data_IF_443356395459
#
_entry.id   IF_443356395459
#
_cell.length_a   1.000
_cell.length_b   1.000
_cell.length_c   1.000
_cell.angle_alpha   90.00
_cell.angle_beta   90.00
_cell.angle_gamma   90.00
#
_symmetry.space_group_name_H-M   'P 1'
#
loop_
_entity.id
_entity.type
_entity.pdbx_description
1 polymer ?
#
# COMPACT_ATOMS: atom_id res chain seq x y z
N UNK A 1 -31.12 15.57 -11.56
CA UNK A 1 -29.33 16.33 -11.41
C UNK A 1 -28.84 16.58 -12.33
N UNK A 2 -28.37 17.60 -12.51
CA UNK A 2 -27.82 18.31 -14.26
C UNK A 2 -26.54 17.34 -14.14
N UNK A 3 -26.30 16.83 -15.74
CA UNK A 3 -24.43 16.40 -15.82
C UNK A 3 -23.89 17.68 -15.14
N UNK A 4 -23.82 19.03 -15.96
CA UNK A 4 -23.21 19.87 -15.51
C UNK A 4 -22.36 20.19 -14.19
N UNK A 5 -23.42 19.87 -13.49
CA UNK A 5 -23.40 19.77 -11.46
C UNK A 5 -22.35 19.13 -11.30
N UNK A 6 -22.53 18.05 -11.82
CA UNK A 6 -21.07 16.20 -11.64
C UNK A 6 -19.88 17.05 -11.95
N UNK A 7 -19.89 17.21 -12.95
CA UNK A 7 -18.20 18.01 -13.87
C UNK A 7 -17.72 18.77 -13.24
N UNK A 8 -18.70 19.69 -12.67
CA UNK A 8 -18.11 21.01 -11.52
C UNK A 8 -17.86 20.87 -10.43
N UNK A 9 -17.98 19.69 -9.82
CA UNK A 9 -17.86 18.89 -8.72
C UNK A 9 -16.62 18.27 -8.32
N UNK A 10 -16.36 17.84 -9.57
CA UNK A 10 -15.34 16.94 -10.09
C UNK A 10 -13.65 17.68 -10.53
N UNK A 11 -14.21 18.52 -11.11
CA UNK A 11 -13.08 19.70 -11.23
C UNK A 11 -12.51 20.42 -10.19
N UNK A 12 -13.34 20.61 -8.80
CA UNK A 12 -13.32 21.59 -7.85
C UNK A 12 -12.94 20.87 -6.87
N UNK A 13 -13.28 19.63 -6.56
CA UNK A 13 -12.62 18.04 -5.99
C UNK A 13 -10.78 18.52 -6.74
N UNK A 14 -10.91 18.13 -7.61
CA UNK A 14 -8.86 18.03 -8.36
C UNK A 14 -8.01 19.57 -7.98
N UNK A 15 -8.63 21.00 -7.71
CA UNK A 15 -7.70 21.69 -7.80
C UNK A 15 -7.71 21.73 -5.98
N UNK A 16 -8.58 21.34 -5.67
CA UNK A 16 -8.43 20.90 -3.76
C UNK A 16 -7.25 20.02 -3.63
N UNK A 17 -7.18 18.74 -4.30
CA UNK A 17 -6.43 17.55 -4.05
C UNK A 17 -4.73 18.46 -4.34
N UNK A 18 -4.39 19.37 -5.50
CA UNK A 18 -3.49 19.23 -5.32
C UNK A 18 -3.11 20.86 -4.18
N UNK A 19 -3.89 21.66 -3.80
CA UNK A 19 -3.80 22.40 -3.07
C UNK A 19 -3.19 21.65 -1.81
N UNK A 20 -4.60 20.60 -1.19
CA UNK A 20 -3.59 19.80 -0.35
C UNK A 20 -2.26 19.30 -0.27
N UNK A 21 -2.01 18.71 -1.89
CA UNK A 21 -0.80 18.30 -1.58
C UNK A 21 -0.15 18.79 -1.52
N UNK A 22 0.43 20.47 -2.04
CA UNK A 22 0.94 21.42 -1.45
C UNK A 22 1.32 22.02 -0.39
N UNK A 23 -0.25 21.78 0.75
CA UNK A 23 0.22 21.93 1.63
C UNK A 23 0.07 21.13 2.88
N UNK A 24 0.61 19.88 2.49
CA UNK A 24 1.17 18.50 3.12
C UNK A 24 2.39 19.11 3.18
N UNK A 25 3.29 18.57 1.67
CA UNK A 25 5.02 18.93 1.86
C UNK A 25 5.61 20.35 2.50
N UNK A 26 4.42 21.66 2.22
CA UNK A 26 4.61 22.74 3.55
C UNK A 26 4.88 21.82 4.86
N UNK A 27 3.63 21.37 5.58
CA UNK A 27 4.18 21.24 6.71
C UNK A 27 4.83 19.87 6.82
N UNK A 28 4.93 19.32 6.57
CA UNK A 28 6.09 18.28 6.72
C UNK A 28 7.83 19.32 6.74
N UNK A 29 7.78 20.32 6.09
CA UNK A 29 8.94 21.68 6.37
C UNK A 29 8.76 22.48 7.76
N UNK A 30 7.71 22.44 7.78
CA UNK A 30 6.97 23.55 9.09
C UNK A 30 7.39 22.36 10.26
N UNK A 31 6.88 21.27 10.05
CA UNK A 31 7.15 19.99 11.32
C UNK A 31 8.20 19.20 11.07
N UNK A 32 9.00 19.75 10.39
CA UNK A 32 10.71 18.68 9.92
C UNK A 32 11.41 18.18 11.17
N UNK A 33 11.39 18.69 12.29
CA UNK A 33 12.76 18.85 13.51
C UNK A 33 11.56 17.62 13.97
N UNK A 34 10.26 17.77 14.23
CA UNK A 34 9.34 16.87 14.97
C UNK A 34 9.20 15.36 14.74
N UNK A 35 9.15 15.64 13.04
CA UNK A 35 9.27 14.73 12.07
C UNK A 35 10.23 13.56 12.33
N UNK A 36 11.34 14.50 12.36
CA UNK A 36 12.60 13.48 12.28
C UNK A 36 12.74 13.13 13.94
N UNK A 37 12.71 13.72 14.77
CA UNK A 37 12.42 12.96 16.19
C UNK A 37 12.04 11.78 16.53
N UNK A 38 10.28 12.10 15.38
CA UNK A 38 9.54 11.08 15.23
C UNK A 38 9.95 9.70 15.12
N UNK A 39 10.58 9.59 13.96
CA UNK A 39 11.53 8.84 13.20
C UNK A 39 12.48 8.22 13.44
N UNK A 40 13.47 9.61 14.48
CA UNK A 40 15.06 8.38 15.30
C UNK A 40 14.01 7.45 16.10
N UNK A 41 13.11 8.45 17.05
CA UNK A 41 12.64 7.08 17.96
C UNK A 41 12.13 5.84 17.50
N UNK A 42 11.85 5.62 16.34
CA UNK A 42 10.81 4.60 15.38
C UNK A 42 12.45 3.90 14.91
N UNK A 43 13.19 4.29 14.19
CA UNK A 43 14.37 3.60 13.95
C UNK A 43 15.66 3.09 14.83
N UNK A 44 15.64 3.30 16.05
CA UNK A 44 16.11 2.85 17.36
C UNK A 44 15.95 1.48 17.31
N UNK A 45 14.28 1.18 16.90
CA UNK A 45 13.64 -0.06 16.78
C UNK A 45 13.99 -1.21 15.57
N UNK A 46 14.77 -0.26 14.66
CA UNK A 46 15.70 -1.20 13.81
C UNK A 46 14.73 -0.80 12.66
N UNK A 47 13.88 0.05 12.08
CA UNK A 47 13.20 0.57 10.80
C UNK A 47 14.44 1.40 10.38
N UNK A 48 15.00 1.81 8.92
CA UNK A 48 15.14 2.24 7.98
C UNK A 48 14.36 3.51 7.65
N UNK A 49 13.58 4.55 8.24
CA UNK A 49 13.38 5.54 7.82
C UNK A 49 13.85 6.75 7.37
N UNK A 50 13.27 7.24 6.10
CA UNK A 50 14.16 8.40 5.75
C UNK A 50 13.12 9.18 5.31
N UNK A 51 12.94 10.73 5.90
CA UNK A 51 12.14 11.77 5.87
C UNK A 51 12.48 12.34 4.14
N UNK A 52 13.22 11.78 3.36
CA UNK A 52 13.31 12.48 2.27
C UNK A 52 12.57 11.14 1.36
N UNK A 53 12.40 10.38 1.64
CA UNK A 53 11.11 9.13 1.00
C UNK A 53 9.96 9.54 0.92
N UNK A 54 9.72 10.28 2.60
CA UNK A 54 8.45 10.56 3.23
C UNK A 54 7.68 11.61 1.90
N UNK A 55 9.02 12.80 2.05
CA UNK A 55 8.43 14.00 0.84
C UNK A 55 8.56 13.56 -0.52
N UNK A 56 9.30 12.42 -1.19
CA UNK A 56 9.54 12.03 -2.24
C UNK A 56 8.14 11.54 -3.27
N UNK A 57 7.50 10.40 -2.05
CA UNK A 57 5.76 10.11 -2.29
C UNK A 57 5.03 11.23 -2.44
N UNK A 58 5.13 12.32 -1.52
CA UNK A 58 4.17 13.24 -1.19
C UNK A 58 4.41 13.84 -2.82
N UNK A 59 5.36 14.09 -3.44
CA UNK A 59 5.91 14.90 -4.21
C UNK A 59 5.68 13.94 -6.04
N UNK A 60 5.23 12.47 -5.81
CA UNK A 60 4.47 11.54 -7.21
C UNK A 60 2.96 12.19 -7.02
N UNK A 61 2.66 12.91 -6.15
CA UNK A 61 0.70 13.39 -6.18
C UNK A 61 1.08 14.55 -6.61
N UNK A 62 1.80 15.33 -6.68
CA UNK A 62 2.14 16.55 -7.38
C UNK A 62 1.11 16.65 -8.44
N UNK A 63 1.69 15.86 -9.49
CA UNK A 63 1.72 15.59 -10.83
C UNK A 63 0.40 14.40 -11.25
N UNK A 64 -0.56 14.24 -9.97
CA UNK A 64 -1.44 12.96 -10.12
C UNK A 64 -2.45 13.75 -10.86
N UNK A 65 -2.80 12.68 -12.14
CA UNK A 65 -3.76 12.89 -13.14
C UNK A 65 -5.24 11.67 -12.74
N UNK A 66 -6.20 12.64 -12.84
CA UNK A 66 -7.76 11.98 -12.34
C UNK A 66 -7.41 10.09 -12.65
N UNK A 67 -7.97 9.63 -11.63
CA UNK A 67 -8.35 8.30 -11.47
C UNK A 67 -9.79 7.79 -12.87
N UNK A 68 -10.52 8.56 -12.60
CA UNK A 68 -11.62 8.75 -13.38
C UNK A 68 -12.06 9.55 -14.50
N UNK A 69 -12.26 8.96 -15.69
CA UNK A 69 -12.51 9.69 -16.72
C UNK A 69 -13.63 9.91 -17.05
N UNK A 70 -14.21 11.27 -18.15
CA UNK A 70 -15.32 11.61 -18.27
C UNK A 70 -16.28 10.33 -18.83
N UNK A 71 -16.28 9.46 -19.43
CA UNK A 71 -16.97 7.85 -19.37
C UNK A 71 -17.29 7.43 -18.24
N UNK A 72 -16.33 7.20 -17.08
CA UNK A 72 -16.59 6.41 -16.12
C UNK A 72 -18.04 6.98 -15.47
N UNK A 73 -17.93 8.36 -15.73
CA UNK A 73 -19.06 9.51 -15.03
C UNK A 73 -20.58 9.42 -16.00
N UNK A 74 -20.39 9.06 -17.01
CA UNK A 74 -21.95 9.22 -18.08
C UNK A 74 -22.46 8.04 -17.70
N UNK A 75 -22.32 7.09 -17.28
CA UNK A 75 -23.27 6.14 -16.48
C UNK A 75 -23.50 5.87 -15.11
N UNK A 76 -22.23 5.93 -14.73
CA UNK A 76 -21.98 5.19 -13.03
C UNK A 76 -21.90 6.44 -12.10
N UNK A 77 -22.14 6.59 -11.21
CA UNK A 77 -21.32 7.47 -10.30
C UNK A 77 -20.44 6.73 -9.31
N UNK A 78 -19.29 7.00 -9.59
CA UNK A 78 -17.90 6.35 -8.60
C UNK A 78 -18.12 7.22 -6.99
N UNK A 79 -17.70 6.14 -6.08
CA UNK A 79 -17.75 7.00 -4.66
C UNK A 79 -16.74 6.11 -3.81
N UNK A 80 -16.55 6.49 -2.63
CA UNK A 80 -15.51 5.71 -2.06
C UNK A 80 -16.10 4.89 -1.46
N UNK A 81 -15.64 3.73 -1.26
CA UNK A 81 -16.06 3.00 -0.36
C UNK A 81 -16.52 3.52 1.36
N UNK A 82 -16.05 4.15 1.98
CA UNK A 82 -16.27 4.32 2.97
C UNK A 82 -15.19 4.71 4.14
N UNK A 83 -15.54 3.89 5.18
CA UNK A 83 -14.65 3.73 5.93
C UNK A 83 -13.11 2.54 5.82
N UNK A 84 -11.80 2.86 5.86
CA UNK A 84 -10.94 1.88 5.34
C UNK A 84 -9.78 1.95 6.72
N UNK A 85 -9.83 0.72 7.07
CA UNK A 85 -9.13 0.20 8.22
C UNK A 85 -7.81 -0.66 7.03
N UNK A 86 -6.15 0.08 7.52
CA UNK A 86 -5.26 -0.25 6.69
C UNK A 86 -4.40 -0.75 8.03
N UNK A 87 -4.08 -2.01 8.03
CA UNK A 87 -2.98 -2.93 8.76
C UNK A 87 -1.67 -3.29 7.83
N UNK A 88 -0.99 -2.95 8.64
CA UNK A 88 0.65 -2.44 7.79
C UNK A 88 1.85 -2.63 8.99
N UNK A 89 3.23 -3.59 8.13
CA UNK A 89 3.99 -2.97 9.34
C UNK A 89 4.39 -1.92 9.83
N UNK A 90 3.85 -0.82 9.68
CA UNK A 90 4.51 0.86 10.28
C UNK A 90 5.16 1.26 8.72
N UNK A 91 5.38 1.05 8.08
CA UNK A 91 6.43 1.73 7.05
C UNK A 91 5.77 2.63 6.51
N UNK A 92 6.38 4.04 7.08
CA UNK A 92 5.86 5.74 6.31
C UNK A 92 5.65 6.01 5.02
N UNK A 93 6.14 5.03 3.74
CA UNK A 93 6.06 4.91 2.68
C UNK A 93 4.28 4.58 1.97
N UNK A 94 3.80 3.39 2.98
CA UNK A 94 2.73 2.79 2.91
C UNK A 94 1.52 3.64 3.22
N UNK A 95 1.74 4.22 4.54
CA UNK A 95 1.24 5.96 5.35
C UNK A 95 0.67 6.24 4.47
N UNK A 96 1.89 7.24 4.17
CA UNK A 96 1.72 8.57 2.81
C UNK A 96 1.12 7.94 1.81
N UNK A 97 1.07 7.35 1.01
CA UNK A 97 0.57 6.44 -0.49
C UNK A 97 -0.70 6.52 -0.10
N UNK A 98 -1.16 5.82 1.19
CA UNK A 98 -2.55 5.47 1.31
C UNK A 98 -3.32 6.17 1.64
N UNK A 99 -2.77 7.11 2.73
CA UNK A 99 -3.21 8.37 3.23
C UNK A 99 -4.01 9.29 2.10
N UNK A 100 -2.79 9.32 0.67
CA UNK A 100 -2.84 10.14 0.01
C UNK A 100 -4.51 9.69 -0.91
N UNK A 101 -4.07 8.27 -1.17
CA UNK A 101 -5.46 7.66 -2.22
C UNK A 101 -6.58 7.45 -1.60
N UNK A 102 -6.47 7.84 0.12
CA UNK A 102 -8.17 7.50 0.63
C UNK A 102 -8.49 9.16 0.69
N UNK A 103 -8.01 10.26 0.02
CA UNK A 103 -8.42 11.57 0.21
C UNK A 103 -8.82 11.76 -1.24
N UNK A 104 -7.81 11.17 -2.25
CA UNK A 104 -8.35 10.68 -3.77
C UNK A 104 -9.63 10.50 -4.14
N UNK A 105 -9.96 9.28 -3.36
CA UNK A 105 -11.06 8.47 -3.64
C UNK A 105 -11.87 8.55 -2.37
N UNK A 106 -12.17 9.82 -1.81
CA UNK A 106 -12.91 10.02 -0.70
C UNK A 106 -13.20 9.11 0.37
N UNK A 107 -12.31 8.68 0.89
CA UNK A 107 -12.47 7.34 1.59
C UNK A 107 -11.83 8.15 3.54
N UNK A 108 -12.70 8.12 4.22
CA UNK A 108 -12.39 7.80 5.76
C UNK A 108 -10.64 6.67 5.93
N UNK A 109 -10.18 6.98 6.55
CA UNK A 109 -8.95 5.73 6.83
C UNK A 109 -8.43 5.78 8.38
N UNK A 110 -8.09 4.26 8.75
CA UNK A 110 -7.49 4.49 9.67
C UNK A 110 -6.43 3.62 10.26
N UNK A 111 -5.04 4.04 10.26
CA UNK A 111 -4.44 3.18 10.19
C UNK A 111 -4.23 2.40 11.34
N UNK A 112 -3.15 1.04 11.19
CA UNK A 112 -3.20 -0.14 12.91
C UNK A 112 -1.44 -0.54 12.20
N UNK A 113 -0.96 0.44 12.39
CA UNK A 113 0.62 0.43 11.91
C UNK A 113 1.27 -0.78 13.31
N UNK A 114 2.00 -1.79 12.87
CA UNK A 114 2.85 -2.88 14.29
C UNK A 114 3.90 -1.79 14.08
N UNK A 115 4.52 -1.19 13.53
CA UNK A 115 5.98 -0.08 14.03
C UNK A 115 5.70 1.06 13.60
N UNK A 116 6.63 1.98 14.40
CA UNK A 116 6.48 3.42 13.67
C UNK A 116 5.07 4.10 14.40
N UNK A 117 5.05 3.83 15.31
CA UNK A 117 3.83 4.31 15.78
C UNK A 117 4.37 6.17 15.97
N UNK A 118 5.36 6.61 16.53
CA UNK A 118 5.57 8.37 16.41
C UNK A 118 5.24 8.49 15.44
N UNK A 119 6.17 8.17 14.05
CA UNK A 119 6.04 8.83 12.72
C UNK A 119 4.69 8.34 12.08
N UNK A 120 3.73 7.81 12.70
CA UNK A 120 2.47 7.44 11.66
C UNK A 120 1.75 8.56 12.98
N UNK A 121 2.04 8.99 13.96
CA UNK A 121 1.05 9.57 14.76
C UNK A 121 1.58 11.00 14.16
N UNK A 122 2.80 11.47 14.36
CA UNK A 122 3.62 12.50 13.65
C UNK A 122 2.62 13.07 12.13
N UNK A 123 2.93 12.66 11.07
CA UNK A 123 1.91 12.13 9.73
C UNK A 123 0.03 12.65 9.87
N UNK A 124 -0.31 11.40 10.76
CA UNK A 124 -1.52 11.83 10.74
C UNK A 124 -2.07 13.21 10.93
N UNK A 125 -1.43 14.08 11.90
CA UNK A 125 -1.64 15.04 12.46
C UNK A 125 -0.88 16.08 10.98
N UNK A 126 0.28 15.82 10.96
CA UNK A 126 0.40 16.81 9.40
C UNK A 126 -1.05 16.52 8.07
N UNK A 127 -1.13 15.63 7.68
CA UNK A 127 -2.16 15.77 7.18
C UNK A 127 -3.19 16.00 7.39
N UNK A 128 -3.88 15.79 8.91
CA UNK A 128 -5.56 16.39 9.20
C UNK A 128 -4.64 17.85 9.30
N UNK A 129 -3.72 18.39 9.59
CA UNK A 129 -4.00 20.00 9.71
C UNK A 129 -3.77 20.61 7.97
N UNK A 130 -3.26 19.92 6.97
CA UNK A 130 -3.31 20.35 6.05
C UNK A 130 -4.87 20.27 5.09
N UNK A 131 -5.72 19.28 5.97
CA UNK A 131 -6.95 19.20 5.41
C UNK A 131 -7.45 19.81 6.09
N UNK A 132 -7.66 20.44 7.21
CA UNK A 132 -8.41 21.39 8.09
C UNK A 132 -8.34 22.89 7.34
N UNK A 133 -7.01 23.14 6.71
CA UNK A 133 -6.88 24.61 6.21
C UNK A 133 -7.56 24.81 5.11
N UNK A 134 -7.88 23.82 4.50
CA UNK A 134 -9.17 23.60 3.11
C UNK A 134 -10.49 23.36 2.76
N UNK A 135 -10.80 22.71 4.30
CA UNK A 135 -12.18 22.24 4.97
C UNK A 135 -12.22 21.16 3.98
N UNK A 136 -11.25 20.07 3.84
CA UNK A 136 -11.27 18.82 3.36
C UNK A 136 -11.82 18.01 4.41
N UNK A 137 -13.09 16.46 3.81
CA UNK A 137 -13.97 16.02 5.02
C UNK A 137 -13.35 14.61 4.74
N UNK A 138 -12.29 14.40 4.90
CA UNK A 138 -11.73 12.95 5.04
C UNK A 138 -11.15 13.19 6.65
N UNK A 139 -11.43 11.97 7.10
CA UNK A 139 -10.62 11.33 8.75
C UNK A 139 -9.65 11.03 8.11
N UNK A 140 -7.98 11.20 8.51
CA UNK A 140 -7.11 10.18 8.65
C UNK A 140 -7.43 9.86 10.39
N UNK A 141 -6.91 8.57 11.07
CA UNK A 141 -6.44 8.51 11.99
C UNK A 141 -5.73 7.21 12.06
N UNK A 142 -5.20 7.06 13.50
CA UNK A 142 -4.03 5.93 13.82
C UNK A 142 -4.62 5.65 14.97
N UNK A 143 -4.82 4.33 14.98
CA UNK A 143 -5.00 3.52 16.45
C UNK A 143 -4.53 1.89 16.54
N UNK A 144 -4.63 1.27 17.86
CA UNK A 144 -3.79 0.02 18.36
C UNK A 144 -4.90 -1.14 17.55
N UNK A 145 -4.32 -2.17 17.39
CA UNK A 145 -5.05 -3.21 16.26
C UNK A 145 -5.92 -4.12 17.46
N UNK A 146 -6.13 -3.82 18.93
CA UNK A 146 -6.74 -4.37 19.62
C UNK A 146 -8.15 -3.36 19.17
N UNK A 147 -8.10 -2.09 19.00
CA UNK A 147 -9.44 -1.22 19.20
C UNK A 147 -10.24 -1.64 17.45
N UNK A 148 -9.26 -2.22 16.36
CA UNK A 148 -10.04 -2.75 15.11
C UNK A 148 -10.85 -3.75 15.39
N UNK A 149 -10.16 -4.75 16.04
CA UNK A 149 -11.18 -5.88 16.62
C UNK A 149 -12.45 -5.81 17.25
N UNK A 150 -12.26 -4.75 18.42
CA UNK A 150 -13.40 -4.65 18.98
C UNK A 150 -14.44 -3.83 18.14
N UNK A 151 -14.07 -2.77 17.56
CA UNK A 151 -14.88 -1.91 16.66
C UNK A 151 -14.69 -2.49 14.97
N UNK A 152 -14.70 -3.42 14.50
CA UNK A 152 -14.71 -3.97 13.16
C UNK A 152 -16.11 -3.46 12.41
N UNK A 153 -17.31 -3.29 13.27
CA UNK A 153 -18.27 -2.67 12.45
C UNK A 153 -18.10 -1.44 12.39
N UNK A 154 -17.34 -0.55 12.35
CA UNK A 154 -17.32 0.94 11.56
C UNK A 154 -16.29 1.00 10.44
N UNK A 155 -16.21 -0.07 10.03
CA UNK A 155 -15.23 -0.01 9.13
C UNK A 155 -15.87 -0.77 8.10
N UNK A 156 -16.05 -0.57 6.58
CA UNK A 156 -16.51 -1.19 5.51
C UNK A 156 -15.51 -2.02 4.93
N UNK A 157 -14.36 -1.50 5.10
CA UNK A 157 -13.19 -2.79 4.53
C UNK A 157 -12.01 -2.43 4.92
N UNK A 158 -11.28 -4.31 5.34
CA UNK A 158 -9.81 -3.45 5.63
C UNK A 158 -8.55 -3.79 4.36
N UNK A 159 -8.09 -2.81 4.39
CA UNK A 159 -6.56 -3.59 3.76
C UNK A 159 -5.48 -3.98 4.50
N UNK A 160 -4.91 -5.42 3.98
CA UNK A 160 -3.95 -5.48 5.16
C UNK A 160 -2.98 -5.68 3.86
N UNK A 161 -1.38 -5.43 4.45
CA UNK A 161 -0.29 -5.03 3.58
C UNK A 161 0.12 -5.57 4.63
N UNK A 162 1.57 -6.75 4.39
CA UNK A 162 2.50 -7.59 4.93
C UNK A 162 2.48 -9.02 4.40
N UNK A 163 3.04 -9.68 4.84
CA UNK A 163 3.35 -10.97 4.86
C UNK A 163 1.88 -12.15 4.76
N UNK A 164 2.39 -13.21 3.88
CA UNK A 164 0.93 -14.18 3.61
C UNK A 164 0.25 -14.72 5.48
N UNK A 165 1.36 -15.10 6.38
CA UNK A 165 1.28 -15.31 7.55
C UNK A 165 0.20 -14.60 8.76
N UNK A 166 0.97 -13.40 8.41
CA UNK A 166 0.26 -12.56 9.42
C UNK A 166 -1.07 -12.35 8.98
N UNK A 167 -1.64 -11.94 7.47
CA UNK A 167 -2.50 -12.03 6.98
C UNK A 167 -3.26 -12.90 7.52
N UNK A 168 -3.15 -14.21 7.33
CA UNK A 168 -4.41 -15.62 7.84
C UNK A 168 -4.21 -15.23 9.11
N UNK A 169 -3.70 -14.85 10.08
CA UNK A 169 -3.79 -14.45 12.06
C UNK A 169 -4.90 -13.60 11.79
N UNK A 170 -4.72 -12.52 11.09
CA UNK A 170 -5.99 -11.13 10.87
C UNK A 170 -6.78 -11.86 10.32
N UNK A 171 -7.12 -12.33 8.98
CA UNK A 171 -8.36 -12.90 8.91
C UNK A 171 -9.13 -14.04 9.75
N UNK A 172 -8.38 -14.52 10.82
CA UNK A 172 -9.24 -15.78 11.32
C UNK A 172 -9.99 -14.55 12.63
N UNK A 173 -9.94 -13.78 12.83
CA UNK A 173 -9.96 -12.27 13.83
C UNK A 173 -11.24 -11.09 13.21
N UNK A 174 -10.71 -10.83 12.02
CA UNK A 174 -11.24 -9.69 11.65
C UNK A 174 -12.71 -10.40 10.32
N UNK A 175 -13.89 -10.16 10.48
CA UNK A 175 -14.86 -10.71 9.75
C UNK A 175 -15.22 -9.98 8.68
N UNK A 176 -14.74 -8.46 8.21
CA UNK A 176 -15.40 -8.04 7.03
C UNK A 176 -14.36 -8.24 6.01
N UNK A 177 -14.63 -7.74 4.58
CA UNK A 177 -14.35 -7.99 3.53
C UNK A 177 -12.09 -7.39 3.53
N UNK A 178 -12.05 -8.06 3.17
CA UNK A 178 -10.25 -7.96 3.26
C UNK A 178 -9.49 -7.78 1.79
N UNK A 179 -8.62 -6.32 1.60
CA UNK A 179 -8.11 -6.20 0.39
C UNK A 179 -6.74 -6.77 0.68
N UNK A 180 -6.05 -7.60 0.20
CA UNK A 180 -4.77 -8.17 0.63
C UNK A 180 -3.86 -7.75 -0.04
N UNK A 181 -2.92 -7.19 0.01
CA UNK A 181 -1.41 -6.63 -0.77
C UNK A 181 -0.31 -7.28 -0.05
N UNK A 182 0.70 -7.92 -1.12
CA UNK A 182 2.03 -8.58 -0.33
C UNK A 182 3.03 -8.11 0.29
N UNK A 183 3.09 -6.85 -0.32
CA UNK A 183 4.07 -5.61 0.00
C UNK A 183 4.63 -5.64 1.04
N UNK A 184 6.09 -5.48 1.42
CA UNK A 184 7.00 -6.03 2.61
C UNK A 184 7.41 -7.63 1.93
N UNK A 185 7.28 -8.70 1.56
CA UNK A 185 7.33 -10.03 1.17
C UNK A 185 7.82 -10.18 -0.22
N UNK A 186 8.45 -11.15 -0.51
CA UNK A 186 8.83 -11.75 -1.86
C UNK A 186 9.12 -13.33 -1.53
N UNK A 187 8.78 -13.95 -2.84
CA UNK A 187 8.95 -15.57 -2.85
C UNK A 187 9.92 -16.06 -3.72
N UNK A 188 11.11 -16.86 -3.30
CA UNK A 188 12.16 -17.00 -3.91
C UNK A 188 12.33 -18.63 -4.34
N UNK A 189 12.43 -18.38 -5.63
CA UNK A 189 12.71 -20.13 -6.12
C UNK A 189 13.84 -20.19 -6.69
N UNK A 190 14.50 -21.25 -6.23
CA UNK A 190 16.41 -21.22 -6.37
C UNK A 190 16.13 -22.83 -6.71
N UNK A 191 17.05 -23.23 -7.76
CA UNK A 191 17.27 -24.63 -7.86
C UNK A 191 18.65 -24.88 -8.19
N UNK A 192 19.73 -23.83 -8.17
CA UNK A 192 21.11 -23.75 -8.68
C UNK A 192 21.98 -22.70 -7.71
N UNK A 193 23.19 -23.07 -7.29
CA UNK A 193 24.08 -22.92 -6.17
C UNK A 193 24.32 -22.20 -7.60
N UNK A 194 24.61 -21.46 -8.56
CA UNK A 194 24.79 -20.57 -9.09
C UNK A 194 24.61 -19.33 -8.67
N UNK A 195 23.65 -18.99 -8.19
CA UNK A 195 22.95 -17.71 -8.08
C UNK A 195 22.93 -17.30 -6.66
N UNK A 196 23.87 -18.42 -5.57
CA UNK A 196 24.27 -18.26 -4.40
C UNK A 196 24.33 -16.67 -3.83
N UNK A 197 25.10 -15.84 -5.13
CA UNK A 197 25.58 -14.14 -4.36
C UNK A 197 24.50 -13.21 -4.59
N UNK A 198 23.88 -13.72 -6.21
CA UNK A 198 22.20 -12.58 -5.69
C UNK A 198 21.47 -12.84 -4.40
N UNK A 199 21.24 -14.12 -4.11
CA UNK A 199 20.57 -14.73 -3.35
C UNK A 199 21.13 -13.72 -1.25
N UNK A 200 22.45 -13.99 -1.52
CA UNK A 200 23.08 -13.09 0.02
C UNK A 200 22.54 -11.47 -0.33
N UNK A 201 22.81 -10.88 -1.76
CA UNK A 201 22.51 -9.85 -1.89
C UNK A 201 20.75 -9.01 -1.24
N UNK A 202 20.14 -10.43 -2.23
CA UNK A 202 18.57 -10.31 -1.28
C UNK A 202 18.48 -10.46 -0.03
N UNK A 203 19.37 -11.34 0.72
CA UNK A 203 19.23 -11.41 2.17
C UNK A 203 19.32 -10.46 2.90
N UNK A 204 20.74 -9.49 2.42
CA UNK A 204 21.20 -8.18 3.43
C UNK A 204 19.74 -7.11 2.72
N UNK A 205 19.20 -7.12 1.81
CA UNK A 205 18.48 -6.07 1.69
C UNK A 205 16.76 -6.53 2.40
N UNK A 206 16.53 -7.30 2.35
CA UNK A 206 15.14 -7.96 3.34
C UNK A 206 15.45 -7.62 4.39
N UNK A 207 16.84 -8.24 5.44
CA UNK A 207 17.08 -8.16 6.54
C UNK A 207 16.99 -5.92 6.89
N UNK A 208 17.74 -5.57 6.10
CA UNK A 208 18.26 -4.33 6.54
C UNK A 208 16.75 -3.20 5.98
N UNK A 209 15.77 -3.81 5.48
CA UNK A 209 14.63 -2.78 4.98
C UNK A 209 13.22 -4.00 5.69
N UNK A 210 13.50 -4.73 7.19
CA UNK A 210 12.25 -5.07 7.53
C UNK A 210 11.36 -6.04 6.56
N UNK A 211 11.58 -6.62 5.42
CA UNK A 211 11.07 -7.73 4.28
C UNK A 211 11.00 -8.92 4.87
N UNK A 212 10.03 -9.93 4.42
CA UNK A 212 9.94 -11.46 4.63
C UNK A 212 10.70 -12.10 3.10
N UNK A 213 11.42 -12.81 3.16
CA UNK A 213 11.56 -13.72 2.07
C UNK A 213 10.75 -15.44 2.79
N UNK A 214 10.72 -15.90 1.47
CA UNK A 214 9.73 -17.33 1.32
C UNK A 214 11.06 -18.17 0.21
N UNK A 215 12.12 -18.64 0.51
CA UNK A 215 12.57 -19.56 -0.20
C UNK A 215 11.56 -20.82 -0.49
N UNK A 216 12.13 -21.52 -1.60
CA UNK A 216 11.53 -23.04 -2.27
C UNK A 216 12.81 -23.11 -3.31
N UNK A 217 13.72 -23.81 -2.45
CA UNK A 217 14.97 -24.18 -2.37
C UNK A 217 14.74 -25.53 -2.67
N UNK A 218 15.07 -26.01 -4.68
CA UNK A 218 15.13 -27.32 -4.77
C UNK A 218 13.88 -27.99 -4.97
N UNK A 219 12.80 -27.34 -4.80
CA UNK A 219 11.86 -27.90 -4.90
C UNK A 219 10.45 -28.51 -5.98
N UNK A 220 9.78 -29.05 -6.14
CA UNK A 220 9.39 -29.50 -6.91
C UNK A 220 8.57 -28.16 -7.80
N UNK A 221 8.18 -27.93 -9.11
CA UNK A 221 8.00 -27.34 -9.72
C UNK A 221 6.47 -26.85 -9.34
N UNK A 222 5.44 -28.19 -9.44
CA UNK A 222 4.69 -27.79 -8.94
C UNK A 222 4.20 -27.49 -7.55
N UNK A 223 4.85 -28.27 -6.89
CA UNK A 223 4.58 -28.07 -5.08
C UNK A 223 5.37 -26.25 -4.98
N UNK A 224 6.20 -26.01 -5.62
CA UNK A 224 6.84 -24.16 -5.46
C UNK A 224 5.34 -23.28 -6.14
N UNK A 225 4.76 -24.15 -7.20
CA UNK A 225 3.80 -23.31 -7.52
C UNK A 225 2.91 -23.17 -6.97
N UNK A 226 1.89 -23.87 -6.68
CA UNK A 226 0.85 -24.31 -5.36
C UNK A 226 1.01 -23.39 -3.95
N UNK A 227 2.54 -23.57 -3.44
CA UNK A 227 2.76 -22.77 -2.19
C UNK A 227 2.82 -21.36 -2.57
N UNK A 228 3.20 -20.95 -3.24
CA UNK A 228 3.43 -19.47 -4.23
C UNK A 228 1.91 -18.81 -3.78
N UNK A 229 0.89 -19.37 -5.11
CA UNK A 229 -0.08 -19.39 -5.20
C UNK A 229 -1.27 -19.41 -4.13
N UNK A 230 -0.91 -19.60 -2.57
CA UNK A 230 -1.69 -20.36 -1.85
C UNK A 230 -2.78 -19.74 -1.52
N UNK A 231 -2.51 -18.17 -0.96
CA UNK A 231 -3.64 -17.30 -0.53
C UNK A 231 -4.00 -16.01 -1.69
N UNK A 232 -3.25 -15.68 -2.71
CA UNK A 232 -3.62 -14.10 -3.37
C UNK A 232 -2.73 -13.84 -4.46
N UNK A 233 -2.74 -13.35 -5.12
CA UNK A 233 -1.60 -12.63 -6.18
C UNK A 233 -0.80 -12.24 -4.74
N UNK A 234 0.44 -12.83 -5.16
CA UNK A 234 1.81 -12.08 -4.36
C UNK A 234 2.11 -10.81 -5.46
N UNK A 235 2.72 -10.14 -4.81
CA UNK A 235 3.52 -8.83 -5.03
C UNK A 235 4.39 -9.33 -6.32
N UNK A 236 5.66 -9.52 -5.76
CA UNK A 236 6.83 -10.02 -5.91
C UNK A 236 7.25 -11.48 -5.65
N UNK A 237 7.75 -11.94 -6.81
CA UNK A 237 8.31 -13.32 -7.52
C UNK A 237 9.46 -13.26 -7.81
N UNK A 238 10.84 -13.55 -7.12
CA UNK A 238 12.17 -14.39 -7.74
C UNK A 238 12.77 -15.31 -8.11
N UNK A 239 12.99 -15.60 -9.34
CA UNK A 239 12.98 -17.06 -9.87
C UNK A 239 14.50 -17.00 -10.61
N UNK A 240 15.30 -17.73 -9.90
CA UNK A 240 16.83 -18.34 -9.83
C UNK A 240 17.31 -19.81 -10.46
N UNK A 241 16.86 -19.92 -11.95
CA UNK A 241 17.24 -21.15 -12.54
C UNK A 241 18.03 -21.01 -13.95
N UNK A 242 18.68 -22.12 -13.76
CA UNK A 242 19.54 -22.04 -15.58
C UNK A 242 18.69 -22.98 -16.46
N UNK A 243 17.55 -23.33 -16.13
CA UNK A 243 16.55 -24.40 -16.95
C UNK A 243 15.38 -23.48 -17.29
N UNK A 244 15.56 -23.17 -18.59
CA UNK A 244 14.58 -22.43 -19.47
C UNK A 244 13.18 -22.93 -19.16
N UNK A 245 12.91 -24.12 -18.89
CA UNK A 245 11.45 -24.77 -19.01
C UNK A 245 10.98 -24.56 -17.82
N UNK A 246 11.66 -24.30 -16.82
CA UNK A 246 11.18 -24.33 -15.33
C UNK A 246 10.75 -22.90 -15.48
N UNK A 247 12.19 -21.74 -15.57
CA UNK A 247 11.36 -20.58 -15.75
C UNK A 247 10.03 -20.25 -16.22
N UNK A 248 9.69 -21.01 -17.53
CA UNK A 248 8.93 -20.62 -18.50
C UNK A 248 7.47 -20.80 -17.41
N UNK A 249 7.61 -21.74 -17.11
CA UNK A 249 6.87 -22.64 -15.93
C UNK A 249 5.97 -22.10 -15.18
N UNK A 250 7.24 -21.24 -14.38
CA UNK A 250 6.92 -20.25 -13.37
C UNK A 250 6.38 -19.42 -13.62
N UNK A 251 6.60 -18.77 -14.39
CA UNK A 251 5.92 -17.69 -14.94
C UNK A 251 4.64 -17.65 -15.46
N UNK A 252 4.59 -18.91 -16.60
CA UNK A 252 3.12 -18.79 -16.76
C UNK A 252 1.92 -19.18 -15.06
N UNK A 253 2.61 -19.87 -14.22
CA UNK A 253 1.71 -20.32 -13.12
C UNK A 253 1.59 -19.49 -12.01
N UNK A 254 2.12 -18.80 -12.38
CA UNK A 254 2.40 -18.47 -10.67
C UNK A 254 1.84 -17.01 -10.99
N UNK A 255 1.00 -17.06 -9.48
CA UNK A 255 0.30 -15.21 -9.78
C UNK A 255 0.94 -14.45 -9.01
N UNK A 256 1.48 -13.75 -9.87
CA UNK A 256 2.09 -12.52 -9.07
C UNK A 256 2.12 -11.35 -9.86
N UNK A 257 2.39 -9.88 -9.32
CA UNK A 257 2.35 -8.62 -10.23
C UNK A 257 3.49 -8.49 -10.62
N UNK A 258 4.62 -8.71 -9.99
CA UNK A 258 5.92 -8.56 -10.88
C UNK A 258 6.69 -10.05 -10.22
N UNK A 259 7.48 -10.51 -11.37
CA UNK A 259 8.22 -11.41 -12.05
C UNK A 259 9.76 -11.24 -12.12
N UNK A 260 10.62 -11.35 -11.55
CA UNK A 260 12.11 -11.25 -11.57
C UNK A 260 12.74 -12.72 -12.03
N UNK A 261 13.37 -12.34 -13.16
CA UNK A 261 13.92 -14.18 -13.68
C UNK A 261 15.14 -13.98 -13.63
N UNK A 262 16.25 -14.38 -12.92
CA UNK A 262 17.49 -14.56 -12.94
C UNK A 262 18.19 -13.01 -12.81
N UNK A 263 17.44 -12.42 -11.85
CA UNK A 263 17.74 -10.49 -11.73
C UNK A 263 17.54 -10.11 -9.91
N UNK A 264 18.49 -9.50 -9.99
CA UNK A 264 17.87 -8.37 -8.72
C UNK A 264 16.83 -7.99 -8.80
N UNK A 265 15.80 -8.10 -7.37
CA UNK A 265 14.49 -7.57 -7.66
C UNK A 265 14.10 -6.42 -7.15
N UNK A 266 14.96 -6.10 -6.63
CA UNK A 266 15.08 -4.94 -5.72
C UNK A 266 15.60 -3.22 -6.32
N UNK A 267 15.90 -2.98 -7.09
CA UNK A 267 16.28 -1.72 -8.50
C UNK A 267 15.39 -1.11 -8.21
N UNK A 268 13.96 -1.18 -8.34
CA UNK A 268 12.87 -0.12 -8.04
C UNK A 268 11.85 -0.46 -7.25
N UNK A 269 12.34 -1.63 -6.10
CA UNK A 269 11.25 -2.01 -5.12
C UNK A 269 9.99 -0.74 -4.14
N UNK A 270 8.98 -0.39 -4.70
CA UNK A 270 8.18 0.54 -4.07
C UNK A 270 7.07 -0.13 -3.74
N UNK A 271 6.40 0.51 -2.97
CA UNK A 271 4.97 0.41 -2.51
C UNK A 271 4.05 0.36 -3.69
N UNK A 272 3.34 -0.43 -4.14
CA UNK A 272 1.93 -0.01 -5.14
C UNK A 272 1.00 -0.80 -4.90
N UNK A 273 -0.09 0.46 -4.92
CA UNK A 273 -1.90 -0.36 -4.63
C UNK A 273 -2.77 0.72 -5.59
N UNK A 274 -3.50 -0.32 -6.30
CA UNK A 274 -4.59 0.27 -7.25
C UNK A 274 -5.58 0.85 -6.12
N UNK A 275 -5.64 2.62 -6.16
CA UNK A 275 -6.15 3.21 -5.77
C UNK A 275 -7.70 2.95 -5.90
N UNK A 276 -8.05 1.98 -7.10
CA UNK A 276 -9.27 1.40 -7.92
C UNK A 276 -10.03 0.82 -6.96
N UNK A 277 -9.34 0.23 -6.14
CA UNK A 277 -9.75 -0.76 -5.23
C UNK A 277 -10.81 -0.23 -4.15
N UNK A 278 -10.37 1.12 -4.16
CA UNK A 278 -11.42 2.14 -3.04
C UNK A 278 -11.96 2.46 -3.00
N UNK A 279 -12.43 2.34 -4.86
CA UNK A 279 -13.94 2.87 -5.06
C UNK A 279 -15.12 1.70 -5.20
N UNK A 280 -16.00 2.38 -5.15
CA UNK A 280 -17.30 1.33 -5.82
C UNK A 280 -18.05 2.43 -6.67
N UNK A 281 -18.91 1.60 -7.92
CA UNK A 281 -20.19 2.07 -8.52
C UNK A 281 -20.99 1.87 -8.35
N UNK A 282 -21.85 2.75 -8.32
CA UNK A 282 -23.64 3.26 -8.21
C UNK A 282 -23.77 3.26 -9.86
N UNK A 283 -24.79 2.79 -9.55
CA UNK A 283 -25.54 2.77 -10.96
C UNK A 283 -26.82 3.40 -10.55
N UNK A 284 -27.05 5.02 -11.33
CA UNK A 284 -27.98 5.80 -11.05
C UNK A 284 -29.09 5.29 -11.93
N UNK A 285 -30.08 4.95 -11.51
CA UNK A 285 -31.30 4.69 -12.30
C UNK A 285 -32.20 5.92 -12.14
N UNK A 286 -32.51 6.64 -13.18
CA UNK A 286 -33.27 8.27 -13.53
C UNK A 286 -34.54 7.65 -13.99
N UNK A 287 -36.12 7.73 -13.21
CA UNK A 287 -37.45 7.72 -14.45
C UNK A 287 -37.25 8.85 -14.92
#
# INVERSE_FOLDING_TARGET
MDRKILLEKDIYNNIKIKELINNILKNIEVNKNILQEAIKRDTENGNAIELNKIKDIVKKYTNYKEILTAEDIKSQRVDGIGNIAVVYSGTPDIMVDMAIKAIITNNNIVFFPNLAWATTECMTTIFNESMKSIKYKVCIANEEIEELYKNQELFDVAVFIGDKYEYYKFKQKFKKDIIYNSYGSIQIYSDNDYFENILKQIDEYVYNNNLVSFYYENENIEEAIKKINEIAITDTVAIFTKNSKKAIELIKNVKANKIFVNTYPFENYEFEFDEKKLLIKKQIITE
#
